data_IF_745040162906
#
_entry.id   IF_745040162906
#
_cell.length_a   1.000
_cell.length_b   1.000
_cell.length_c   1.000
_cell.angle_alpha   90.00
_cell.angle_beta   90.00
_cell.angle_gamma   90.00
#
_symmetry.space_group_name_H-M   'P 1'
#
loop_
_entity.id
_entity.type
_entity.pdbx_description
1 polymer ?
#
# COMPACT_ATOMS: atom_id res chain seq x y z
N UNK A 1 1.17 -13.58 12.95
CA UNK A 1 2.03 -13.04 13.11
C UNK A 1 2.41 -11.54 13.90
N UNK A 2 1.75 -10.37 13.40
CA UNK A 2 1.46 -9.33 13.92
C UNK A 2 1.31 -9.35 15.61
N UNK A 3 0.44 -10.24 16.11
CA UNK A 3 -0.12 -10.34 17.44
C UNK A 3 1.18 -11.21 18.14
N UNK A 4 1.42 -12.27 17.51
CA UNK A 4 3.08 -12.85 18.14
C UNK A 4 3.59 -11.60 18.76
N UNK A 5 4.35 -10.48 17.54
CA UNK A 5 5.08 -10.10 17.67
C UNK A 5 5.08 -8.71 18.72
N UNK A 6 3.99 -8.35 18.80
CA UNK A 6 2.94 -7.34 19.81
C UNK A 6 3.50 -8.20 21.30
N UNK A 7 3.19 -9.32 21.05
CA UNK A 7 3.38 -10.16 22.40
C UNK A 7 5.03 -10.51 23.23
N UNK A 8 5.34 -10.75 22.47
CA UNK A 8 6.83 -10.90 22.10
C UNK A 8 7.61 -9.81 22.37
N UNK A 9 7.31 -8.47 22.08
CA UNK A 9 7.79 -7.34 22.39
C UNK A 9 7.60 -7.04 23.74
N UNK A 10 6.49 -7.83 24.53
CA UNK A 10 6.16 -7.17 25.79
C UNK A 10 5.15 -5.86 25.90
N UNK A 11 4.12 -5.46 24.55
CA UNK A 11 3.51 -4.24 24.35
C UNK A 11 2.57 -4.81 24.46
N UNK A 12 1.87 -4.18 25.96
CA UNK A 12 0.71 -4.86 26.60
C UNK A 12 -0.24 -3.65 26.82
N UNK A 13 -0.34 -2.60 26.67
CA UNK A 13 -1.27 -1.66 26.68
C UNK A 13 -0.97 0.09 26.57
N UNK A 14 -1.70 0.75 26.16
CA UNK A 14 -1.94 1.89 25.33
C UNK A 14 -0.83 2.88 25.65
N UNK A 15 0.08 2.85 26.96
CA UNK A 15 1.42 3.51 27.22
C UNK A 15 2.34 3.18 26.01
N UNK A 16 2.37 2.09 25.55
CA UNK A 16 2.98 1.73 24.39
C UNK A 16 3.04 2.09 22.68
N UNK A 17 3.76 2.47 21.89
CA UNK A 17 3.18 3.33 20.34
C UNK A 17 4.16 2.10 19.32
N UNK A 18 3.29 1.18 18.50
CA UNK A 18 3.81 0.77 17.57
C UNK A 18 3.49 1.19 16.53
N UNK A 19 5.17 1.17 15.74
CA UNK A 19 4.81 2.13 14.16
C UNK A 19 4.88 1.18 13.17
N UNK A 20 4.66 1.09 12.53
CA UNK A 20 4.11 0.58 11.03
C UNK A 20 4.92 1.22 9.56
N UNK A 21 6.21 1.68 9.82
CA UNK A 21 6.86 3.18 8.61
C UNK A 21 6.18 2.45 7.28
N UNK A 22 5.83 1.30 6.45
CA UNK A 22 5.10 0.82 5.18
C UNK A 22 3.93 0.43 5.55
N UNK A 23 3.18 0.78 6.45
CA UNK A 23 1.93 0.33 6.71
C UNK A 23 1.03 -0.07 5.70
N UNK A 24 1.16 0.70 4.45
CA UNK A 24 -0.04 0.04 3.40
C UNK A 24 -1.24 0.33 3.46
N UNK A 25 -2.22 -0.67 3.11
CA UNK A 25 -3.25 -0.51 4.03
C UNK A 25 -3.69 -1.02 5.27
N UNK A 26 -2.62 -0.74 6.28
CA UNK A 26 -3.10 -0.92 7.30
C UNK A 26 -3.58 -1.61 8.39
N UNK A 27 -3.17 -3.23 8.29
CA UNK A 27 -2.99 -4.36 8.30
C UNK A 27 -2.63 -4.56 10.29
N UNK A 28 -1.10 -4.17 10.15
CA UNK A 28 -0.94 -4.01 11.63
C UNK A 28 -1.02 -3.13 12.23
N UNK A 29 -1.91 -1.74 11.99
CA UNK A 29 -2.19 -1.00 12.43
C UNK A 29 -3.80 -1.41 13.14
N UNK A 30 -4.28 -1.96 12.79
CA UNK A 30 -5.33 -2.60 12.91
C UNK A 30 -5.33 -3.49 14.16
N UNK A 31 -4.11 -4.73 13.57
CA UNK A 31 -4.03 -5.47 14.83
C UNK A 31 -4.01 -4.93 15.70
N UNK A 32 -2.41 -3.98 16.04
CA UNK A 32 -2.06 -3.33 17.23
C UNK A 32 -2.67 -2.91 17.89
N UNK A 33 -4.37 -2.23 17.57
CA UNK A 33 -5.06 -1.48 18.43
C UNK A 33 -5.91 -2.58 19.34
N UNK A 34 -6.32 -3.15 17.71
CA UNK A 34 -7.28 -4.08 18.64
C UNK A 34 -6.41 -5.05 19.46
N UNK A 35 -5.42 -5.23 20.25
CA UNK A 35 -4.49 -5.25 21.03
C UNK A 35 -3.78 -4.67 21.89
N UNK A 36 -4.85 -3.18 21.92
CA UNK A 36 -4.64 -2.59 23.17
C UNK A 36 -3.49 -1.48 22.91
N UNK A 37 -2.75 -1.66 21.81
CA UNK A 37 -1.42 -0.83 21.51
C UNK A 37 -1.75 0.75 20.95
N UNK A 38 -1.20 1.64 20.62
CA UNK A 38 -1.41 2.82 20.05
C UNK A 38 -0.30 2.72 19.03
N UNK A 39 -1.08 3.27 18.03
CA UNK A 39 -0.14 2.89 16.83
C UNK A 39 -0.46 4.23 15.76
N UNK A 40 0.82 4.08 15.22
CA UNK A 40 1.14 4.91 14.08
C UNK A 40 1.45 4.09 12.75
N UNK A 41 0.88 4.67 11.51
CA UNK A 41 1.13 4.19 10.30
C UNK A 41 2.17 5.74 9.37
N UNK A 42 3.01 4.60 8.35
CA UNK A 42 3.54 5.54 7.64
C UNK A 42 3.38 5.18 6.54
N UNK A 43 3.12 6.24 5.35
CA UNK A 43 2.76 5.69 3.81
C UNK A 43 2.89 6.44 2.92
N UNK A 44 3.54 6.35 2.08
CA UNK A 44 3.84 7.30 0.79
C UNK A 44 2.84 7.43 -0.30
N UNK A 45 2.06 6.22 -0.51
CA UNK A 45 1.06 6.19 -1.26
C UNK A 45 -0.30 7.24 -0.67
N UNK A 46 -1.12 8.07 -1.19
CA UNK A 46 -1.63 9.18 -0.84
C UNK A 46 -3.63 7.89 -0.67
N UNK A 47 -3.39 7.05 -1.55
CA UNK A 47 -4.99 6.11 -1.35
C UNK A 47 -4.48 5.19 -0.40
N UNK A 48 -3.06 4.42 -0.63
CA UNK A 48 -2.95 3.52 1.03
C UNK A 48 -3.03 4.28 2.31
N UNK A 49 -2.71 5.58 2.58
CA UNK A 49 -2.79 6.46 3.73
C UNK A 49 -3.76 6.49 4.24
N UNK A 50 -4.73 6.57 3.07
CA UNK A 50 -6.27 7.14 3.08
C UNK A 50 -6.88 5.77 3.82
N UNK A 51 -7.07 5.15 2.89
CA UNK A 51 -7.20 4.04 3.37
C UNK A 51 -7.11 3.02 4.68
N UNK A 52 -6.09 2.42 5.11
CA UNK A 52 -5.20 3.16 6.60
C UNK A 52 -5.81 3.84 7.00
N UNK A 53 -5.58 4.75 7.19
CA UNK A 53 -6.71 6.18 7.70
C UNK A 53 -8.32 5.75 8.42
N UNK A 54 -8.88 5.21 7.37
CA UNK A 54 -10.32 4.82 7.55
C UNK A 54 -10.59 3.48 8.26
N UNK A 55 -9.24 2.54 8.35
CA UNK A 55 -9.97 1.36 8.72
C UNK A 55 -9.00 1.41 10.15
N UNK A 56 -8.42 2.37 10.92
CA UNK A 56 -8.64 2.58 12.19
C UNK A 56 -9.46 3.63 12.94
N UNK A 57 -10.17 4.54 11.78
CA UNK A 57 -11.39 5.80 12.42
C UNK A 57 -12.67 4.34 12.66
N UNK A 58 -12.51 4.39 14.05
CA UNK A 58 -13.26 3.33 14.79
C UNK A 58 -14.80 3.89 15.66
N UNK A 59 -14.44 5.61 15.61
CA UNK A 59 -15.44 6.15 16.16
C UNK A 59 -16.98 6.48 15.10
N UNK A 60 -16.80 5.80 13.87
CA UNK A 60 -18.11 5.94 13.45
C UNK A 60 -19.38 4.98 13.59
N UNK A 61 -20.31 6.05 14.00
CA UNK A 61 -21.54 5.02 13.88
C UNK A 61 -21.70 4.25 13.16
N UNK A 62 -22.21 2.88 13.36
CA UNK A 62 -22.56 1.86 11.97
C UNK A 62 -23.58 2.34 11.83
N UNK A 63 -24.92 2.75 12.42
CA UNK A 63 -26.16 2.65 12.06
C UNK A 63 -26.42 4.18 11.39
N UNK A 64 -25.63 5.41 11.93
CA UNK A 64 -25.75 6.46 11.01
C UNK A 64 -25.03 5.61 10.23
N UNK A 65 -23.83 5.74 9.52
CA UNK A 65 -23.12 4.97 8.32
C UNK A 65 -24.65 4.45 6.89
N UNK A 66 -25.13 3.54 7.76
CA UNK A 66 -25.82 2.58 6.91
C UNK A 66 -27.24 3.52 6.54
N UNK A 67 -28.08 4.05 7.51
CA UNK A 67 -28.57 4.88 6.82
C UNK A 67 -28.52 6.03 6.04
N UNK A 68 -27.08 6.95 6.57
CA UNK A 68 -26.50 7.71 5.48
C UNK A 68 -26.88 7.43 3.74
N UNK A 69 -26.15 6.42 3.51
CA UNK A 69 -25.42 5.76 2.76
C UNK A 69 -26.93 5.23 2.07
N UNK A 70 -27.59 4.70 2.54
CA UNK A 70 -28.94 4.39 1.43
C UNK A 70 -29.95 5.37 1.23
N UNK A 71 -29.74 7.19 1.87
CA UNK A 71 -30.13 8.07 1.27
C UNK A 71 -29.39 8.75 0.15
N UNK A 72 -28.40 8.45 0.11
CA UNK A 72 -27.19 8.62 -0.65
C UNK A 72 -27.14 7.63 -2.11
N UNK A 73 -27.78 6.24 -1.84
CA UNK A 73 -27.67 5.57 -2.83
C UNK A 73 -29.15 5.76 -3.60
N UNK A 74 -30.41 6.05 -2.60
CA UNK A 74 -31.65 6.66 -3.41
C UNK A 74 -31.75 7.90 -4.00
N UNK A 75 -30.87 8.81 -3.65
CA UNK A 75 -30.41 9.87 -4.93
C UNK A 75 -29.65 9.47 -6.22
N UNK A 76 -28.67 8.67 -6.08
CA UNK A 76 -28.61 8.05 -7.52
C UNK A 76 -28.88 7.65 -8.10
N UNK A 77 -29.87 6.22 -7.72
CA UNK A 77 -31.29 5.81 -8.18
C UNK A 77 -32.00 6.21 -8.94
N UNK A 78 -32.16 7.32 -8.19
CA UNK A 78 -32.88 8.57 -8.77
C UNK A 78 -32.55 8.86 -10.33
N UNK A 79 -31.27 9.58 -10.12
CA UNK A 79 -30.76 10.18 -11.14
C UNK A 79 -29.84 9.31 -12.40
N UNK A 80 -29.47 7.99 -12.08
CA UNK A 80 -29.58 6.97 -12.86
C UNK A 80 -31.14 6.90 -13.77
N UNK A 81 -32.20 6.49 -13.15
CA UNK A 81 -33.51 6.94 -14.14
C UNK A 81 -33.63 7.55 -14.66
N UNK A 82 -33.72 9.13 -14.13
CA UNK A 82 -33.83 10.52 -15.09
C UNK A 82 -32.69 10.03 -16.10
N UNK A 83 -31.85 9.37 -16.13
CA UNK A 83 -30.77 9.33 -17.53
C UNK A 83 -31.01 8.09 -18.18
N UNK A 84 -32.06 7.64 -17.96
CA UNK A 84 -32.76 6.18 -18.80
C UNK A 84 -31.73 5.43 -18.69
N UNK A 85 -30.97 5.02 -17.23
CA UNK A 85 -29.93 4.10 -16.87
C UNK A 85 -30.75 3.47 -15.59
N UNK A 86 -30.60 1.77 -15.68
CA UNK A 86 -30.81 0.86 -14.17
C UNK A 86 -29.44 0.50 -13.72
N UNK A 87 -29.43 0.44 -12.31
CA UNK A 87 -28.19 0.06 -11.97
C UNK A 87 -28.29 -1.25 -11.84
N UNK A 88 -29.20 -2.07 -11.94
CA UNK A 88 -29.56 -3.66 -11.55
C UNK A 88 -29.36 -4.65 -13.16
N UNK A 89 -29.84 -4.05 -13.92
CA UNK A 89 -30.13 -4.18 -15.70
C UNK A 89 -29.10 -3.42 -16.37
N UNK A 90 -28.39 -4.24 -17.45
CA UNK A 90 -27.45 -4.06 -17.84
C UNK A 90 -27.85 -3.32 -19.08
N UNK A 91 -27.66 -1.98 -19.16
CA UNK A 91 -27.82 -1.09 -20.19
C UNK A 91 -27.57 -0.88 -21.64
N UNK A 92 -27.50 -0.46 -22.82
CA UNK A 92 -26.79 -0.12 -23.83
C UNK A 92 -26.01 1.08 -23.71
N UNK A 93 -25.18 1.87 -23.95
CA UNK A 93 -24.50 2.60 -23.78
C UNK A 93 -25.39 3.65 -24.75
N UNK A 94 -26.00 3.10 -25.84
CA UNK A 94 -26.88 4.17 -26.94
C UNK A 94 -28.52 4.32 -26.42
N UNK A 95 -29.21 3.76 -25.56
CA UNK A 95 -30.01 3.97 -24.94
C UNK A 95 -29.98 5.35 -23.68
N UNK A 96 -29.02 5.75 -23.36
CA UNK A 96 -28.51 6.71 -22.29
C UNK A 96 -29.33 8.22 -22.89
N UNK A 97 -29.87 8.70 -22.12
CA UNK A 97 -30.97 9.77 -22.17
C UNK A 97 -30.00 10.88 -22.94
N UNK A 98 -28.53 11.03 -22.41
CA UNK A 98 -27.63 12.07 -21.08
C UNK A 98 -26.36 11.24 -22.17
N UNK A 99 -25.49 12.38 -22.60
CA UNK A 99 -24.63 11.93 -22.68
C UNK A 99 -23.20 11.34 -21.71
N UNK A 100 -22.85 10.35 -21.86
CA UNK A 100 -21.96 9.57 -20.73
C UNK A 100 -21.01 10.45 -19.81
N UNK A 101 -20.70 10.77 -18.62
CA UNK A 101 -19.99 11.33 -17.85
C UNK A 101 -18.68 10.04 -17.88
N UNK A 102 -17.31 11.13 -18.16
CA UNK A 102 -16.11 10.59 -17.78
C UNK A 102 -14.83 11.51 -17.45
N UNK A 103 -14.13 10.89 -17.61
CA UNK A 103 -13.00 11.84 -16.55
C UNK A 103 -12.32 12.32 -18.15
N UNK A 104 -11.58 13.78 -17.34
CA UNK A 104 -10.81 14.95 -18.38
C UNK A 104 -9.92 13.73 -19.71
N UNK A 105 -9.27 13.87 -21.07
CA UNK A 105 -8.83 13.18 -22.01
C UNK A 105 -7.39 13.08 -21.05
N UNK A 106 -7.09 13.88 -19.83
CA UNK A 106 -5.15 13.47 -19.15
C UNK A 106 -5.43 12.75 -18.34
N UNK A 107 -6.86 12.71 -17.13
CA UNK A 107 -6.76 11.58 -16.05
C UNK A 107 -6.75 10.41 -16.77
N UNK A 108 -7.30 9.84 -17.70
CA UNK A 108 -7.86 9.16 -18.70
C UNK A 108 -6.56 8.31 -19.20
N UNK A 109 -5.93 8.89 -20.15
CA UNK A 109 -4.35 8.65 -20.05
C UNK A 109 -3.46 7.84 -19.04
N UNK A 110 -4.29 8.13 -17.75
CA UNK A 110 -3.30 7.92 -16.83
C UNK A 110 -3.62 6.29 -16.13
N UNK A 111 -4.77 6.02 -16.57
CA UNK A 111 -5.52 4.68 -16.01
C UNK A 111 -4.70 3.68 -17.57
N UNK A 112 -4.69 2.33 -16.95
CA UNK A 112 -4.52 1.20 -17.77
C UNK A 112 -6.45 1.03 -18.51
N UNK A 113 -5.93 1.23 -20.11
CA UNK A 113 -6.90 1.18 -20.99
C UNK A 113 -7.66 -0.01 -20.83
N UNK A 114 -8.79 0.14 -21.10
CA UNK A 114 -10.17 -0.32 -21.28
C UNK A 114 -10.25 -1.01 -19.36
N UNK A 115 -9.38 -0.45 -18.36
CA UNK A 115 -9.78 -1.02 -17.38
C UNK A 115 -11.41 -0.32 -16.57
N UNK A 116 -12.18 0.34 -17.08
CA UNK A 116 -13.80 0.35 -16.74
C UNK A 116 -14.22 0.94 -17.98
N UNK A 117 -15.15 0.47 -18.43
CA UNK A 117 -16.09 0.66 -19.41
C UNK A 117 -17.29 1.66 -18.86
N UNK A 118 -17.17 2.57 -20.57
CA UNK A 118 -17.92 4.27 -20.17
C UNK A 118 -19.07 4.42 -19.39
N UNK A 119 -20.58 3.26 -19.30
CA UNK A 119 -21.11 3.21 -18.52
C UNK A 119 -20.96 3.12 -16.89
N UNK A 120 -20.51 1.74 -17.13
CA UNK A 120 -20.12 1.88 -15.44
C UNK A 120 -19.31 2.90 -14.80
N UNK A 121 -18.02 3.43 -15.55
CA UNK A 121 -17.94 4.67 -14.97
C UNK A 121 -18.73 6.49 -15.10
N UNK A 122 -19.57 6.22 -16.10
CA UNK A 122 -20.82 7.21 -15.45
C UNK A 122 -21.27 7.02 -14.46
N UNK A 123 -21.34 6.00 -13.98
CA UNK A 123 -22.50 6.11 -12.78
C UNK A 123 -21.34 5.86 -11.70
N UNK A 124 -20.38 5.45 -11.72
CA UNK A 124 -19.26 5.81 -10.25
C UNK A 124 -18.89 6.87 -10.02
N UNK A 125 -19.14 7.81 -10.77
CA UNK A 125 -18.81 9.80 -11.14
C UNK A 125 -20.20 10.43 -10.52
N UNK A 126 -21.07 9.38 -10.69
CA UNK A 126 -22.47 9.80 -10.15
C UNK A 126 -22.60 9.53 -8.49
N UNK A 127 -22.30 8.40 -8.31
CA UNK A 127 -22.23 8.03 -6.78
C UNK A 127 -20.89 8.87 -6.33
N UNK A 128 -20.03 9.17 -7.11
CA UNK A 128 -18.72 9.88 -6.24
C UNK A 128 -19.09 11.60 -5.45
N UNK A 129 -19.84 11.88 -6.96
CA UNK A 129 -20.42 13.36 -6.73
C UNK A 129 -21.76 13.40 -5.39
N UNK A 130 -22.51 12.51 -5.53
CA UNK A 130 -23.74 12.38 -4.25
C UNK A 130 -22.57 11.79 -2.84
N UNK A 131 -21.55 11.25 -2.91
CA UNK A 131 -20.74 11.18 -1.45
C UNK A 131 -19.93 12.65 -1.30
N UNK A 132 -19.18 13.42 -2.47
CA UNK A 132 -19.29 14.22 -2.03
C UNK A 132 -19.53 15.88 -1.60
N UNK A 133 -20.40 15.68 -1.56
CA UNK A 133 -21.71 16.34 -1.00
C UNK A 133 -21.63 16.06 0.64
N UNK A 134 -21.30 14.96 1.07
CA UNK A 134 -21.23 14.72 2.41
C UNK A 134 -19.61 14.67 2.78
N UNK A 135 -19.10 15.70 2.25
CA UNK A 135 -17.74 15.81 2.48
C UNK A 135 -17.49 16.13 3.83
N UNK A 136 -18.05 16.94 4.80
CA UNK A 136 -18.01 17.56 6.08
C UNK A 136 -18.70 16.08 7.47
N UNK A 137 -19.37 15.28 6.30
CA UNK A 137 -19.88 14.35 7.82
C UNK A 137 -18.72 13.17 8.44
N UNK A 138 -19.08 12.70 9.02
CA UNK A 138 -17.92 11.69 9.99
C UNK A 138 -17.80 9.98 9.34
N UNK A 139 -18.89 9.46 8.67
CA UNK A 139 -19.02 8.38 7.70
C UNK A 139 -18.52 8.88 5.78
N UNK A 140 -18.36 9.90 5.98
CA UNK A 140 -17.77 10.48 4.22
C UNK A 140 -16.46 9.87 3.91
N UNK A 141 -15.39 9.63 4.88
CA UNK A 141 -13.63 8.29 4.48
C UNK A 141 -14.63 7.47 4.30
N UNK A 142 -15.51 6.57 4.89
CA UNK A 142 -15.80 4.82 4.95
C UNK A 142 -16.63 4.83 3.81
N UNK A 143 -17.57 6.17 3.28
CA UNK A 143 -18.36 5.61 2.25
C UNK A 143 -17.11 5.94 0.70
N UNK A 144 -16.26 6.60 0.70
CA UNK A 144 -15.13 6.71 -0.38
C UNK A 144 -14.39 5.49 -0.38
N UNK A 145 -14.07 4.93 0.91
CA UNK A 145 -12.71 3.52 0.66
C UNK A 145 -14.27 2.24 0.00
N UNK A 146 -15.42 2.67 0.89
CA UNK A 146 -16.06 1.24 0.31
C UNK A 146 -16.51 1.50 -1.46
N UNK A 147 -16.87 2.86 -1.77
CA UNK A 147 -16.56 3.29 -3.01
C UNK A 147 -15.08 2.48 -3.71
N UNK A 148 -13.94 3.00 -2.96
CA UNK A 148 -12.75 2.25 -4.33
C UNK A 148 -12.50 0.66 -3.97
N UNK A 149 -13.15 0.45 -3.02
CA UNK A 149 -13.21 -1.53 -2.98
C UNK A 149 -14.04 -2.18 -3.72
N UNK A 150 -15.54 -1.14 -3.98
CA UNK A 150 -16.38 -1.82 -5.12
C UNK A 150 -15.37 -1.59 -6.34
N UNK A 151 -15.30 -0.79 -6.66
CA UNK A 151 -14.36 0.15 -8.13
C UNK A 151 -13.59 -1.05 -8.65
N UNK A 152 -12.65 -1.06 -7.71
CA UNK A 152 -11.77 -2.51 -7.80
C UNK A 152 -11.98 -3.55 -8.45
N UNK A 153 -13.05 -4.20 -7.30
CA UNK A 153 -12.98 -6.01 -7.03
C UNK A 153 -14.49 -6.06 -7.71
N UNK A 154 -15.08 -5.22 -7.97
CA UNK A 154 -16.60 -5.52 -8.94
C UNK A 154 -17.48 -4.80 -9.96
N UNK A 155 -17.06 -4.04 -10.03
CA UNK A 155 -16.91 -2.67 -11.26
C UNK A 155 -15.84 -2.45 -11.92
N UNK A 156 -15.16 -2.90 -11.99
CA UNK A 156 -14.00 -2.22 -12.57
C UNK A 156 -13.54 -3.54 -14.01
N UNK A 157 -12.44 -4.04 -14.97
CA UNK A 157 -12.50 -4.64 -15.61
C UNK A 157 -11.32 -5.29 -15.48
N UNK A 158 -10.31 -4.73 -14.10
CA UNK A 158 -9.10 -5.26 -13.79
C UNK A 158 -9.20 -6.75 -13.21
N UNK A 159 -8.14 -7.39 -13.48
CA UNK A 159 -7.77 -8.29 -13.40
C UNK A 159 -6.40 -8.87 -12.61
N UNK A 160 -6.37 -9.26 -11.59
CA UNK A 160 -5.24 -9.58 -10.52
C UNK A 160 -4.40 -10.39 -10.52
N UNK A 161 -3.27 -10.81 -11.12
CA UNK A 161 -2.34 -11.80 -11.37
C UNK A 161 -1.13 -11.72 -11.05
N UNK A 162 0.12 -12.09 -11.19
CA UNK A 162 1.19 -11.55 -10.81
C UNK A 162 1.30 -10.16 -11.27
N UNK A 163 0.78 -9.42 -12.86
CA UNK A 163 1.01 -8.09 -12.71
C UNK A 163 -0.69 -7.54 -13.08
N UNK A 164 -1.13 -6.64 -12.45
CA UNK A 164 -2.22 -6.16 -13.02
C UNK A 164 -2.76 -5.59 -14.49
N UNK A 165 -3.39 -6.21 -15.01
CA UNK A 165 -4.10 -6.10 -16.39
C UNK A 165 -5.40 -6.28 -16.42
N UNK A 166 -5.80 -6.11 -18.03
CA UNK A 166 -7.49 -5.96 -17.70
C UNK A 166 -7.83 -7.39 -18.26
N UNK A 167 -9.20 -7.68 -17.73
CA UNK A 167 -9.84 -9.08 -17.96
C UNK A 167 -10.83 -8.87 -18.86
N UNK A 168 -11.82 -9.68 -18.52
CA UNK A 168 -13.05 -9.61 -19.36
C UNK A 168 -13.43 -8.26 -19.28
N UNK A 169 -13.98 -7.76 -20.45
CA UNK A 169 -14.38 -6.30 -20.57
C UNK A 169 -16.16 -6.79 -20.10
N UNK A 170 -16.63 -5.79 -19.51
CA UNK A 170 -17.92 -5.72 -18.85
C UNK A 170 -18.42 -4.47 -19.74
N UNK A 171 -19.37 -4.22 -20.46
CA UNK A 171 -19.87 -3.32 -20.63
C UNK A 171 -20.85 -2.12 -19.88
N UNK A 172 -21.79 -2.66 -19.21
CA UNK A 172 -22.62 -2.78 -17.95
C UNK A 172 -22.47 -3.52 -16.64
N UNK A 173 -22.52 -2.96 -15.49
CA UNK A 173 -22.46 -3.35 -14.25
C UNK A 173 -23.29 -2.64 -12.99
N UNK A 174 -23.83 -3.30 -12.06
CA UNK A 174 -24.05 -2.88 -10.67
C UNK A 174 -23.10 -1.69 -10.16
N UNK A 175 -23.37 -0.60 -9.83
CA UNK A 175 -22.59 0.04 -8.95
C UNK A 175 -23.01 0.27 -7.63
N UNK A 176 -24.08 0.62 -7.56
CA UNK A 176 -24.72 1.26 -6.14
C UNK A 176 -24.72 0.05 -5.17
N UNK A 177 -25.49 -1.39 -5.95
CA UNK A 177 -25.66 -2.20 -5.04
C UNK A 177 -24.01 -2.58 -4.17
N UNK A 178 -23.10 -2.80 -5.44
CA UNK A 178 -21.74 -3.31 -4.91
C UNK A 178 -21.58 -2.26 -3.88
N UNK A 179 -21.39 -0.95 -3.86
CA UNK A 179 -20.88 0.05 -2.70
C UNK A 179 -21.38 -0.19 -1.73
N UNK A 180 -22.92 -0.67 -1.34
CA UNK A 180 -23.54 -0.63 -0.10
C UNK A 180 -23.17 -2.11 0.44
N UNK A 181 -22.93 -3.05 -0.83
CA UNK A 181 -22.65 -4.46 0.40
C UNK A 181 -21.08 -3.56 0.82
N UNK A 182 -20.01 -2.98 0.36
CA UNK A 182 -19.20 -2.64 0.97
C UNK A 182 -19.11 -1.63 2.55
N UNK A 183 -20.18 -1.36 2.36
CA UNK A 183 -20.71 0.06 3.61
C UNK A 183 -20.92 -1.10 4.53
N UNK A 184 -22.27 -2.65 4.36
CA UNK A 184 -22.68 -3.04 5.09
C UNK A 184 -21.51 -4.01 5.85
N UNK A 185 -20.49 -4.31 4.80
CA UNK A 185 -19.36 -5.39 5.31
C UNK A 185 -18.32 -4.64 6.72
N UNK A 186 -18.49 -2.85 6.14
CA UNK A 186 -17.58 -2.43 7.21
C UNK A 186 -18.32 -1.84 8.13
N UNK A 187 -19.90 -1.77 8.24
CA UNK A 187 -20.17 -1.81 9.74
C UNK A 187 -20.47 -3.15 10.45
N UNK A 188 -21.13 -3.92 9.58
CA UNK A 188 -20.86 -5.31 10.75
C UNK A 188 -19.40 -5.36 11.03
N UNK A 189 -18.17 -5.08 10.95
CA UNK A 189 -16.79 -5.26 11.56
C UNK A 189 -16.86 -3.88 12.67
N UNK A 190 -17.37 -2.43 12.42
CA UNK A 190 -17.48 -1.87 13.66
C UNK A 190 -18.55 -2.21 14.78
N UNK A 191 -19.71 -3.09 13.86
CA UNK A 191 -20.44 -3.81 15.39
C UNK A 191 -19.41 -5.14 15.94
N UNK A 192 -18.56 -5.74 15.61
CA UNK A 192 -17.80 -6.55 16.33
C UNK A 192 -16.53 -6.02 17.07
N UNK A 193 -16.17 -4.43 16.67
CA UNK A 193 -15.33 -4.04 17.79
C UNK A 193 -15.42 -4.15 18.82
N UNK A 194 -14.81 -4.31 19.71
CA UNK A 194 -14.75 -4.70 21.01
C UNK A 194 -15.04 -2.76 22.24
N UNK A 195 -16.07 -3.16 23.09
CA UNK A 195 -16.45 -1.77 23.46
C UNK A 195 -15.19 -1.11 24.43
N UNK A 196 -15.65 0.10 24.46
CA UNK A 196 -14.52 1.16 25.48
C UNK A 196 -13.98 2.22 24.86
N UNK A 197 -12.79 2.87 25.45
CA UNK A 197 -11.76 4.01 25.05
C UNK A 197 -10.78 2.60 24.05
N UNK A 198 -11.04 3.24 22.19
CA UNK A 198 -9.41 2.59 21.74
C UNK A 198 -8.47 3.01 21.96
N UNK A 199 -7.18 2.64 21.66
CA UNK A 199 -5.97 3.19 21.76
C UNK A 199 -5.69 4.65 20.88
N UNK A 200 -5.34 5.36 20.53
CA UNK A 200 -5.03 6.27 19.75
C UNK A 200 -4.41 5.91 18.34
N UNK A 201 -4.76 6.29 17.14
CA UNK A 201 -3.93 5.57 16.04
C UNK A 201 -3.80 6.59 15.31
N UNK A 202 -2.52 6.83 14.70
CA UNK A 202 -2.38 7.91 13.58
C UNK A 202 -1.77 7.53 12.75
N UNK A 203 -2.09 7.86 11.16
CA UNK A 203 -1.87 7.55 9.96
C UNK A 203 -1.10 9.11 9.22
N UNK A 204 0.26 8.94 9.16
CA UNK A 204 1.12 9.88 8.02
C UNK A 204 1.12 9.77 6.36
N UNK A 205 0.69 10.46 5.80
CA UNK A 205 0.99 10.37 4.14
C UNK A 205 2.54 11.10 4.59
N UNK A 206 3.98 9.94 4.61
CA UNK A 206 5.26 10.55 3.99
C UNK A 206 6.01 9.14 3.56
N UNK A 207 7.19 9.95 3.47
CA UNK A 207 8.30 9.12 2.83
C UNK A 207 8.86 8.27 4.23
N UNK A 208 8.89 7.00 4.39
CA UNK A 208 9.63 5.92 5.49
C UNK A 208 10.90 6.71 5.22
N UNK A 209 11.54 7.23 4.57
CA UNK A 209 13.34 7.40 4.63
C UNK A 209 13.51 8.49 5.15
N UNK A 210 12.37 9.78 5.62
CA UNK A 210 12.21 10.89 6.39
C UNK A 210 11.59 10.76 7.60
N UNK A 211 10.83 9.97 8.18
CA UNK A 211 10.73 9.42 9.47
C UNK A 211 10.92 10.94 10.58
N UNK A 212 11.95 11.05 10.98
CA UNK A 212 12.32 11.80 11.91
C UNK A 212 11.96 13.37 11.04
N UNK A 213 11.22 13.86 10.44
CA UNK A 213 10.43 14.96 9.81
C UNK A 213 9.29 14.88 10.68
N UNK A 214 8.55 13.78 10.53
CA UNK A 214 7.43 13.07 10.98
C UNK A 214 7.03 13.29 12.81
N UNK A 215 8.06 12.56 13.11
CA UNK A 215 7.46 11.77 14.67
C UNK A 215 8.68 12.19 15.49
N UNK A 216 8.39 12.22 16.50
CA UNK A 216 9.03 13.31 17.86
C UNK A 216 10.44 11.92 18.18
N UNK A 217 11.58 12.64 18.50
CA UNK A 217 12.56 11.81 19.07
C UNK A 217 11.89 11.13 20.02
N UNK A 218 12.75 9.65 20.34
CA UNK A 218 12.55 8.93 21.16
C UNK A 218 10.69 8.68 21.32
N UNK A 219 9.69 8.46 20.51
CA UNK A 219 8.06 8.50 20.44
C UNK A 219 7.76 6.95 20.23
N UNK A 220 8.55 6.02 20.02
CA UNK A 220 8.38 4.80 19.47
C UNK A 220 8.78 3.63 20.10
N UNK A 221 8.36 2.60 20.47
CA UNK A 221 8.61 1.19 21.28
C UNK A 221 9.06 0.67 20.76
N UNK A 222 7.96 0.22 19.93
CA UNK A 222 8.34 -1.23 18.59
C UNK A 222 7.66 -0.61 17.40
N UNK A 223 8.62 -1.53 16.13
CA UNK A 223 8.37 -1.34 14.86
C UNK A 223 7.80 -3.13 14.24
N UNK A 224 6.61 -2.69 13.91
CA UNK A 224 6.43 -4.23 12.89
C UNK A 224 5.98 -4.02 11.66
N UNK A 225 6.46 -3.94 10.52
CA UNK A 225 6.70 -3.62 8.71
C UNK A 225 7.04 -4.70 8.09
N UNK A 226 6.18 -4.58 6.86
CA UNK A 226 6.58 -5.27 5.66
C UNK A 226 7.21 -4.27 4.89
N UNK A 227 8.14 -4.16 4.66
CA UNK A 227 8.46 -3.25 3.22
C UNK A 227 8.38 -3.40 2.35
N UNK A 228 8.57 -3.20 1.28
CA UNK A 228 8.60 -3.52 -0.48
C UNK A 228 9.47 -4.41 -0.36
N UNK A 229 9.46 -5.49 -1.40
CA UNK A 229 10.78 -6.59 -1.24
C UNK A 229 11.43 -5.66 -2.48
N UNK A 230 12.78 -6.55 -2.58
CA UNK A 230 13.35 -6.51 -4.23
C UNK A 230 12.36 -6.90 -5.27
N UNK A 231 12.39 -6.11 -6.51
CA UNK A 231 11.34 -6.66 -7.46
C UNK A 231 9.77 -6.35 -6.79
N UNK A 232 9.48 -6.30 -6.40
CA UNK A 232 8.15 -6.07 -5.84
C UNK A 232 7.41 -5.61 -6.78
N UNK A 233 6.12 -5.30 -6.76
CA UNK A 233 5.03 -5.29 -7.48
C UNK A 233 5.38 -3.45 -8.15
N UNK A 234 4.79 -2.88 -8.92
CA UNK A 234 4.84 -1.15 -8.84
C UNK A 234 2.92 -1.36 -8.54
N UNK A 235 2.82 -0.77 -7.55
CA UNK A 235 2.02 -0.34 -6.31
C UNK A 235 0.99 0.99 -6.89
N UNK A 236 2.09 1.45 -7.71
CA UNK A 236 1.01 3.28 -8.50
C UNK A 236 0.39 2.54 -9.61
N UNK A 237 1.10 1.51 -9.91
CA UNK A 237 -0.13 0.87 -11.19
C UNK A 237 -1.25 0.07 -10.46
N UNK A 238 -1.07 -0.62 -9.83
CA UNK A 238 -2.06 -1.89 -8.78
C UNK A 238 -3.10 -0.74 -8.38
N UNK A 239 -2.91 0.14 -7.72
CA UNK A 239 -3.96 1.06 -7.19
C UNK A 239 -4.10 1.86 -8.12
N UNK A 240 -4.18 2.33 -10.01
CA UNK A 240 -4.00 3.42 -10.16
C UNK A 240 -5.33 3.81 -10.55
N UNK A 241 -6.43 2.74 -10.46
CA UNK A 241 -7.76 2.75 -11.28
C UNK A 241 -8.65 3.70 -10.05
N UNK A 242 -8.67 3.27 -8.79
CA UNK A 242 -9.01 3.98 -7.37
C UNK A 242 -8.53 5.11 -7.34
N UNK A 243 -6.95 5.46 -7.73
CA UNK A 243 -6.22 6.44 -7.44
C UNK A 243 -6.62 7.85 -7.95
N UNK A 244 -7.09 7.64 -9.47
CA UNK A 244 -7.06 8.19 -10.54
C UNK A 244 -8.48 8.92 -10.30
N UNK A 245 -9.51 7.61 -10.09
CA UNK A 245 -10.77 8.43 -10.25
C UNK A 245 -11.79 9.08 -8.81
N UNK A 246 -10.50 8.41 -7.86
CA UNK A 246 -11.10 9.13 -6.47
C UNK A 246 -10.33 10.53 -5.96
N UNK A 247 -9.37 10.92 -6.72
CA UNK A 247 -9.00 12.26 -7.38
C UNK A 247 -7.34 12.46 -6.28
N UNK A 248 -6.47 10.77 -6.06
CA UNK A 248 -5.59 10.77 -5.18
C UNK A 248 -4.43 10.93 -6.01
N UNK A 249 -4.81 11.00 -7.63
CA UNK A 249 -3.94 10.92 -8.07
C UNK A 249 -4.15 11.96 -9.59
N UNK A 250 -4.11 13.54 -9.54
CA UNK A 250 -4.69 14.63 -10.30
C UNK A 250 -3.84 14.58 -11.78
N UNK A 251 -2.92 14.34 -12.13
CA UNK A 251 -1.98 14.30 -13.01
C UNK A 251 -0.54 13.28 -12.82
N UNK A 252 0.13 13.84 -13.59
CA UNK A 252 1.39 12.96 -14.43
C UNK A 252 2.67 13.56 -13.31
N UNK A 253 2.37 14.65 -12.72
CA UNK A 253 3.64 14.96 -11.64
C UNK A 253 3.20 14.81 -10.26
N UNK A 254 2.13 14.07 -10.30
CA UNK A 254 1.23 13.77 -8.82
C UNK A 254 1.98 12.26 -9.11
N UNK A 255 1.55 11.97 -10.14
CA UNK A 255 2.37 10.34 -10.12
C UNK A 255 3.58 10.10 -10.44
N UNK A 256 5.02 11.26 -10.92
CA UNK A 256 6.30 11.19 -10.46
C UNK A 256 6.00 11.42 -9.21
N UNK A 257 5.87 12.39 -8.69
CA UNK A 257 6.36 13.01 -7.15
C UNK A 257 5.98 11.25 -6.08
N UNK A 258 4.59 10.87 -6.71
CA UNK A 258 4.45 9.74 -5.98
C UNK A 258 5.57 8.93 -6.22
N UNK A 259 5.98 8.34 -7.07
CA UNK A 259 7.08 7.35 -7.30
C UNK A 259 8.22 7.55 -6.27
N UNK A 260 8.33 9.11 -6.54
CA UNK A 260 9.77 9.45 -6.45
C UNK A 260 10.11 9.41 -4.40
N UNK A 261 8.70 9.52 -3.87
CA UNK A 261 8.26 9.09 -2.23
C UNK A 261 8.37 7.51 -2.16
N UNK A 262 8.96 6.40 -3.05
CA UNK A 262 8.90 5.12 -2.72
C UNK A 262 9.97 4.97 -3.00
N UNK A 263 10.44 3.78 -1.99
CA UNK A 263 11.56 2.85 -1.74
C UNK A 263 11.49 2.00 -3.40
N UNK A 264 12.88 2.49 -3.97
CA UNK A 264 12.75 1.94 -5.38
C UNK A 264 13.07 -0.07 -5.50
N UNK A 265 11.40 -0.95 -5.44
CA UNK A 265 11.84 -2.23 -5.39
C UNK A 265 11.86 -2.08 -6.80
N UNK A 266 10.89 -1.75 -7.77
CA UNK A 266 10.95 -2.26 -9.22
C UNK A 266 11.81 -0.88 -10.11
N UNK A 267 11.73 -1.46 -11.81
CA UNK A 267 12.48 -0.66 -12.54
C UNK A 267 11.65 0.31 -13.03
N UNK A 268 10.23 0.26 -12.86
CA UNK A 268 9.83 1.50 -13.62
C UNK A 268 9.48 2.48 -12.30
N UNK A 269 9.88 2.54 -11.39
CA UNK A 269 10.71 3.84 -10.28
C UNK A 269 11.94 4.31 -10.66
N UNK A 270 12.52 3.80 -10.89
CA UNK A 270 14.28 4.99 -11.20
C UNK A 270 13.91 5.69 -12.01
N UNK A 271 14.75 6.61 -11.46
CA UNK A 271 15.18 8.13 -12.11
C UNK A 271 16.41 8.08 -11.98
N UNK A 272 16.68 9.44 -12.95
CA UNK A 272 18.53 9.03 -13.54
C UNK A 272 19.00 10.32 -12.01
N UNK A 273 18.57 10.74 -11.05
CA UNK A 273 18.72 11.67 -10.20
C UNK A 273 18.81 10.73 -8.79
N UNK A 274 18.58 9.51 -9.05
CA UNK A 274 18.16 8.30 -7.71
C UNK A 274 19.58 8.84 -7.13
N UNK A 275 19.67 9.02 -5.69
CA UNK A 275 21.21 8.56 -5.20
C UNK A 275 21.04 7.71 -3.97
N UNK A 276 20.20 7.09 -3.45
CA UNK A 276 19.90 6.31 -2.42
C UNK A 276 21.19 4.94 -2.69
N UNK A 277 21.76 4.48 -3.47
CA UNK A 277 22.64 3.80 -4.18
C UNK A 277 23.50 3.75 -3.59
N UNK A 278 24.47 5.25 -3.43
CA UNK A 278 25.31 5.68 -2.73
C UNK A 278 25.64 5.43 -1.49
N UNK A 279 24.35 4.99 -0.47
CA UNK A 279 24.49 4.60 0.96
C UNK A 279 24.85 2.93 0.90
N UNK A 280 24.95 2.49 0.08
CA UNK A 280 25.45 0.88 -0.35
C UNK A 280 27.03 0.65 -0.90
N UNK A 281 27.63 1.76 -1.09
CA UNK A 281 28.92 1.81 -2.12
C UNK A 281 29.62 1.26 -1.31
N UNK A 282 30.13 1.13 -0.01
CA UNK A 282 31.04 0.37 0.62
C UNK A 282 30.28 -0.98 1.25
N UNK A 283 29.34 -1.56 0.77
CA UNK A 283 29.34 -2.63 1.55
C UNK A 283 29.23 -3.91 0.07
N UNK A 284 30.13 -4.52 0.32
CA UNK A 284 30.76 -4.82 -0.97
C UNK A 284 30.27 -6.48 -1.17
N UNK A 285 29.20 -7.15 -0.54
CA UNK A 285 28.09 -7.61 -0.87
C UNK A 285 26.87 -7.23 -1.52
N UNK A 286 26.14 -6.67 -1.52
CA UNK A 286 25.57 -5.89 -1.96
C UNK A 286 25.79 -5.67 -3.54
N UNK A 287 27.38 -5.07 -3.96
CA UNK A 287 27.77 -4.42 -5.30
C UNK A 287 27.94 -6.21 -5.88
N UNK A 288 28.88 -6.89 -5.22
CA UNK A 288 28.98 -8.43 -5.76
C UNK A 288 27.74 -8.78 -6.33
N UNK A 289 26.39 -8.73 -5.69
CA UNK A 289 24.94 -9.11 -5.85
C UNK A 289 24.75 -8.22 -7.30
N UNK A 290 24.46 -6.97 -7.14
CA UNK A 290 24.55 -6.15 -8.56
C UNK A 290 25.90 -6.48 -9.80
N UNK A 291 26.69 -6.73 -9.00
CA UNK A 291 27.99 -6.84 -10.42
C UNK A 291 27.24 -8.20 -11.16
N UNK A 292 27.53 -9.55 -10.06
CA UNK A 292 26.37 -11.14 -10.77
C UNK A 292 25.12 -10.58 -11.36
N UNK A 293 23.71 -9.88 -11.19
CA UNK A 293 22.89 -9.17 -12.18
C UNK A 293 23.56 -8.68 -13.24
N UNK A 294 24.32 -8.13 -13.36
CA UNK A 294 24.85 -6.81 -14.32
C UNK A 294 26.06 -8.20 -15.58
N UNK A 295 26.64 -9.09 -15.02
CA UNK A 295 27.24 -10.33 -16.16
C UNK A 295 25.80 -11.02 -16.14
N UNK A 296 24.69 -11.15 -15.54
CA UNK A 296 24.25 -12.51 -16.30
C UNK A 296 23.36 -11.76 -16.97
N UNK A 297 23.35 -10.38 -17.33
CA UNK A 297 22.66 -9.63 -18.17
C UNK A 297 23.56 -9.99 -19.45
N UNK A 298 24.69 -9.42 -19.74
CA UNK A 298 25.33 -9.68 -20.71
C UNK A 298 25.70 -10.86 -21.07
N UNK A 299 26.00 -11.72 -20.41
CA UNK A 299 26.07 -13.49 -20.50
C UNK A 299 24.60 -14.06 -21.58
N UNK A 300 23.49 -13.99 -20.98
CA UNK A 300 21.92 -13.93 -21.65
C UNK A 300 21.56 -13.06 -23.07
N UNK A 301 22.78 -12.15 -23.14
CA UNK A 301 22.76 -10.74 -24.10
C UNK A 301 21.12 -9.83 -24.28
N UNK A 302 20.66 -9.92 -22.84
CA UNK A 302 19.71 -9.04 -22.28
C UNK A 302 19.84 -7.84 -22.67
N UNK A 303 18.96 -6.92 -23.38
CA UNK A 303 19.64 -5.40 -23.92
C UNK A 303 18.15 -4.33 -23.74
N UNK A 304 17.07 -4.83 -23.39
CA UNK A 304 15.80 -4.46 -23.03
C UNK A 304 16.34 -3.75 -21.86
N UNK A 305 15.57 -2.09 -21.76
CA UNK A 305 15.61 -0.73 -21.11
C UNK A 305 15.56 -1.59 -19.60
N UNK A 306 14.93 -2.22 -19.45
CA UNK A 306 14.93 -2.63 -18.10
C UNK A 306 15.72 -3.73 -17.43
N UNK A 307 15.84 -4.74 -17.81
CA UNK A 307 16.89 -5.82 -17.62
C UNK A 307 17.97 -4.85 -17.43
N UNK A 308 18.74 -3.63 -18.04
CA UNK A 308 19.90 -2.97 -17.69
C UNK A 308 19.84 -1.98 -16.38
N UNK A 309 18.54 -2.24 -15.62
CA UNK A 309 18.12 -1.50 -14.37
C UNK A 309 17.91 -2.23 -13.42
N UNK A 310 18.15 -3.47 -13.49
CA UNK A 310 18.54 -4.55 -12.26
C UNK A 310 19.18 -4.46 -11.28
N UNK A 311 20.62 -4.42 -11.70
CA UNK A 311 21.95 -3.97 -10.89
C UNK A 311 21.33 -2.67 -10.15
N UNK A 312 21.37 -1.63 -10.46
CA UNK A 312 20.55 -0.32 -10.15
C UNK A 312 19.72 -0.62 -9.05
N UNK A 313 18.96 -1.08 -9.30
CA UNK A 313 17.50 -0.98 -8.80
C UNK A 313 17.74 -1.89 -7.19
N UNK A 314 18.28 -3.13 -7.45
CA UNK A 314 19.02 -3.14 -6.54
C UNK A 314 19.62 -3.03 -5.34
N UNK A 315 20.62 -2.55 -5.65
CA UNK A 315 21.33 -0.92 -5.16
C UNK A 315 20.43 -0.08 -4.59
N UNK A 316 19.76 0.77 -5.09
CA UNK A 316 18.97 1.91 -4.82
C UNK A 316 17.79 1.14 -3.49
N UNK A 317 16.93 -0.29 -3.54
CA UNK A 317 16.52 -0.63 -3.01
C UNK A 317 17.36 -0.56 -1.36
N UNK A 318 18.46 -1.28 -1.60
CA UNK A 318 19.26 -1.58 -0.21
C UNK A 318 20.03 0.08 0.12
N UNK A 319 20.10 0.79 -0.67
CA UNK A 319 20.25 2.31 0.27
C UNK A 319 18.74 2.62 0.32
N UNK A 320 18.01 2.92 -0.17
CA UNK A 320 16.70 3.47 0.35
C UNK A 320 16.31 2.50 1.88
N UNK A 321 16.61 1.27 2.21
CA UNK A 321 16.72 0.19 3.38
C UNK A 321 17.48 1.10 4.29
N UNK A 322 18.75 1.46 3.99
CA UNK A 322 19.77 2.27 4.59
C UNK A 322 19.21 3.37 4.97
N UNK A 323 18.73 4.35 4.44
CA UNK A 323 18.55 5.85 4.65
C UNK A 323 17.41 5.72 5.47
N UNK A 324 16.23 4.80 5.33
CA UNK A 324 15.07 4.58 6.33
C UNK A 324 15.99 3.80 7.77
N UNK A 325 16.37 3.32 7.34
CA UNK A 325 17.31 2.66 9.25
C UNK A 325 18.04 3.70 9.79
N UNK A 326 18.31 4.31 9.08
CA UNK A 326 19.36 5.75 9.92
C UNK A 326 18.63 7.10 9.89
N UNK A 327 17.33 6.99 9.67
CA UNK A 327 16.20 8.38 10.19
C UNK A 327 15.52 7.68 10.82
N UNK A 328 14.93 6.32 11.37
CA UNK A 328 14.44 5.64 11.96
C UNK A 328 14.89 5.53 13.68
N UNK A 329 16.12 5.60 13.62
CA UNK A 329 16.74 5.43 15.13
C UNK A 329 16.73 6.71 15.93
N UNK A 330 16.72 8.06 15.17
CA UNK A 330 15.60 9.26 16.00
C UNK A 330 14.47 9.17 16.42
N UNK A 331 13.94 8.43 16.16
CA UNK A 331 12.61 8.25 16.80
C UNK A 331 12.32 7.12 17.76
N UNK A 332 13.65 5.80 17.52
CA UNK A 332 13.26 5.26 18.71
C UNK A 332 13.82 5.44 20.43
N UNK A 333 12.83 4.83 20.94
CA UNK A 333 13.44 4.60 22.30
C UNK A 333 14.10 3.37 22.66
N UNK A 334 14.74 3.85 23.71
CA UNK A 334 16.35 2.97 23.70
C UNK A 334 15.22 1.58 24.41
N UNK A 335 16.13 0.70 24.14
CA UNK A 335 15.43 -0.64 23.85
C UNK A 335 14.43 -1.01 23.26
N UNK A 336 13.87 0.03 21.89
CA UNK A 336 12.66 -0.28 20.91
C UNK A 336 13.10 -2.07 20.37
N UNK A 337 12.00 -2.61 19.92
CA UNK A 337 12.26 -3.94 19.40
C UNK A 337 11.66 -3.93 18.07
N UNK A 338 12.38 -4.26 16.94
CA UNK A 338 12.07 -4.31 15.61
C UNK A 338 11.80 -5.57 14.71
N UNK A 339 10.38 -5.54 13.95
CA UNK A 339 10.52 -6.95 13.24
C UNK A 339 10.49 -6.30 11.46
N UNK A 340 11.19 -6.99 10.83
CA UNK A 340 10.66 -6.62 9.34
C UNK A 340 10.42 -7.49 8.47
N UNK A 341 9.47 -7.90 8.18
CA UNK A 341 9.70 -8.98 7.52
C UNK A 341 9.34 -8.65 5.76
N UNK A 342 10.63 -9.87 5.20
CA UNK A 342 11.50 -9.73 4.13
C UNK A 342 11.29 -11.12 3.41
N UNK A 343 11.56 -10.66 1.78
CA UNK A 343 11.51 -11.90 1.52
C UNK A 343 12.72 -12.03 0.38
N UNK A 344 13.45 -13.20 0.09
CA UNK A 344 14.46 -13.24 -0.75
C UNK A 344 13.99 -13.29 -2.19
N UNK A 345 14.84 -13.41 -2.88
CA UNK A 345 14.29 -12.75 -4.12
C UNK A 345 15.68 -13.48 -5.25
N UNK A 346 14.82 -13.85 -6.42
CA UNK A 346 15.67 -14.39 -7.45
C UNK A 346 15.16 -14.07 -8.59
N UNK A 347 14.28 -12.94 -9.26
CA UNK A 347 13.51 -12.80 -10.31
C UNK A 347 14.50 -11.49 -11.06
N UNK A 348 15.34 -11.49 -10.30
CA UNK A 348 16.56 -10.46 -11.93
C UNK A 348 17.48 -11.43 -12.00
N UNK A 349 17.36 -12.03 -13.21
CA UNK A 349 18.28 -13.05 -13.92
C UNK A 349 18.63 -14.33 -13.24
N UNK A 350 17.74 -14.50 -12.28
CA UNK A 350 18.26 -15.79 -11.35
C UNK A 350 19.30 -15.82 -10.28
N UNK A 351 19.33 -14.54 -10.01
CA UNK A 351 20.13 -13.80 -9.10
C UNK A 351 19.84 -13.71 -7.35
N UNK A 352 20.17 -14.41 -6.79
CA UNK A 352 19.60 -14.38 -5.41
C UNK A 352 19.74 -13.28 -4.53
N UNK A 353 18.76 -13.20 -4.41
CA UNK A 353 19.07 -11.90 -3.11
C UNK A 353 18.49 -12.25 -2.07
N UNK A 354 19.68 -12.18 -1.09
CA UNK A 354 19.18 -12.78 0.72
C UNK A 354 18.54 -11.61 1.48
N UNK A 355 17.55 -11.10 1.02
CA UNK A 355 16.99 -9.79 1.80
C UNK A 355 17.39 -9.55 2.84
N UNK A 356 16.96 -11.03 3.47
CA UNK A 356 16.50 -10.52 5.60
C UNK A 356 18.36 -10.27 5.76
N UNK A 357 18.90 -11.50 5.60
CA UNK A 357 20.45 -11.23 6.03
C UNK A 357 21.32 -10.05 5.43
N UNK A 358 21.35 -9.51 4.61
CA UNK A 358 21.10 -7.82 4.10
C UNK A 358 20.91 -6.49 4.96
N UNK A 359 19.94 -6.90 4.92
CA UNK A 359 19.30 -5.96 5.29
C UNK A 359 19.36 -5.86 7.35
N UNK A 360 19.81 -7.13 8.16
CA UNK A 360 20.25 -7.04 8.89
C UNK A 360 21.69 -6.78 8.80
N UNK A 361 22.82 -7.03 7.85
CA UNK A 361 23.73 -6.63 8.04
C UNK A 361 23.82 -4.73 7.99
N UNK A 362 22.80 -4.27 6.83
CA UNK A 362 22.89 -2.79 7.05
C UNK A 362 22.47 -2.13 8.60
N UNK A 363 21.34 -2.92 9.07
CA UNK A 363 21.05 -2.57 9.92
C UNK A 363 22.06 -2.26 11.42
N UNK A 364 22.62 -3.32 11.40
CA UNK A 364 24.11 -3.67 12.01
C UNK A 364 25.27 -2.05 11.89
N UNK A 365 24.96 -1.98 10.54
CA UNK A 365 25.59 -0.94 10.39
C UNK A 365 25.77 0.40 10.49
N UNK A 366 24.39 0.54 11.29
CA UNK A 366 23.92 1.71 11.84
C UNK A 366 23.76 1.81 13.38
N UNK A 367 24.33 0.46 14.16
CA UNK A 367 24.04 0.38 15.02
C UNK A 367 22.72 -0.51 16.37
N UNK A 368 21.96 -0.78 15.12
CA UNK A 368 20.89 -1.97 15.51
C UNK A 368 21.58 -2.96 16.34
N UNK A 369 20.71 -3.38 16.82
CA UNK A 369 21.10 -5.29 17.69
C UNK A 369 20.74 -6.64 16.95
N UNK A 370 21.56 -7.25 16.05
CA UNK A 370 20.47 -8.14 15.46
C UNK A 370 20.10 -9.12 16.51
N UNK A 371 18.98 -9.45 17.06
CA UNK A 371 18.29 -10.70 17.79
C UNK A 371 18.39 -12.00 17.37
N UNK A 372 17.64 -11.83 16.18
CA UNK A 372 17.55 -13.27 15.45
C UNK A 372 16.80 -13.24 14.22
N UNK A 373 16.59 -13.88 13.05
CA UNK A 373 15.87 -14.12 11.79
C UNK A 373 15.33 -14.74 12.02
N UNK A 374 13.70 -14.79 11.85
CA UNK A 374 12.86 -15.97 12.28
C UNK A 374 12.38 -16.23 10.53
N UNK A 375 12.07 -17.59 10.83
CA UNK A 375 11.70 -18.33 9.46
C UNK A 375 10.35 -18.00 8.94
N UNK A 376 9.97 -17.16 8.36
CA UNK A 376 8.05 -17.13 8.36
C UNK A 376 7.75 -18.27 7.70
N UNK A 377 8.15 -18.32 6.61
CA UNK A 377 7.10 -19.60 5.43
C UNK A 377 8.64 -19.73 4.21
N UNK A 378 8.64 -20.49 3.31
CA UNK A 378 9.12 -20.49 1.86
C UNK A 378 8.14 -20.91 0.91
N UNK A 379 9.00 -20.33 0.06
CA UNK A 379 7.76 -20.44 -1.59
C UNK A 379 8.99 -20.70 -2.22
N UNK A 380 8.60 -21.92 -3.43
CA UNK A 380 9.14 -22.63 -4.15
C UNK A 380 9.29 -21.70 -5.61
N UNK A 381 10.58 -20.82 -6.00
CA UNK A 381 10.23 -20.29 -7.22
C UNK A 381 10.87 -21.34 -8.32
N UNK A 382 9.65 -21.25 -9.46
CA UNK A 382 9.71 -22.40 -10.06
C UNK A 382 10.98 -22.06 -11.16
N UNK A 383 11.00 -20.40 -11.69
CA UNK A 383 12.23 -20.14 -12.00
C UNK A 383 13.71 -20.71 -12.13
N UNK A 384 14.47 -20.58 -10.64
CA UNK A 384 15.20 -21.21 -10.17
C UNK A 384 15.58 -22.70 -9.55
N UNK A 385 13.92 -22.93 -9.14
CA UNK A 385 14.01 -24.26 -8.44
C UNK A 385 14.48 -24.09 -7.42
N UNK A 386 14.22 -22.93 -6.59
CA UNK A 386 15.25 -22.92 -5.47
C UNK A 386 13.62 -22.74 -4.68
N UNK A 387 14.04 -22.70 -3.31
CA UNK A 387 13.35 -22.24 -1.65
C UNK A 387 13.53 -21.11 -1.66
N UNK A 388 12.59 -20.36 -2.24
CA UNK A 388 12.92 -18.56 -1.54
C UNK A 388 12.61 -18.52 0.18
N UNK A 389 12.80 -17.89 1.00
CA UNK A 389 12.55 -17.57 2.67
C UNK A 389 12.09 -16.50 2.10
N UNK A 390 10.83 -16.43 3.22
CA UNK A 390 10.22 -15.08 3.72
C UNK A 390 10.66 -14.97 5.47
N UNK A 391 11.10 -14.03 5.86
CA UNK A 391 11.95 -14.16 7.01
C UNK A 391 11.50 -12.57 7.84
N UNK A 392 11.54 -12.86 8.98
CA UNK A 392 11.34 -11.92 10.00
C UNK A 392 12.75 -11.13 11.09
N UNK A 393 13.28 -10.27 9.94
CA UNK A 393 14.37 -9.83 10.88
C UNK A 393 13.81 -8.81 12.07
N UNK A 394 14.11 -9.52 12.98
CA UNK A 394 14.07 -9.33 14.60
C UNK A 394 15.35 -8.14 14.71
N UNK A 395 15.18 -7.31 15.45
CA UNK A 395 16.33 -6.31 15.61
C UNK A 395 15.94 -5.55 16.93
N UNK A 396 16.87 -4.72 17.41
CA UNK A 396 16.79 -4.32 18.68
C UNK A 396 17.56 -2.54 18.78
N UNK A 397 17.01 -1.73 19.14
CA UNK A 397 17.84 -0.63 19.00
C UNK A 397 18.41 -0.64 20.53
N UNK A 398 19.56 -0.39 20.99
CA UNK A 398 20.19 -0.36 22.19
C UNK A 398 19.71 0.19 23.04
N UNK A 399 20.16 -0.49 24.46
CA UNK A 399 19.62 0.17 25.72
C UNK A 399 20.34 1.32 26.17
N UNK A 400 19.91 2.84 26.29
CA UNK A 400 21.19 3.46 27.46
C UNK A 400 22.01 2.50 28.23
N UNK A 401 23.47 3.01 28.15
CA UNK A 401 24.37 2.19 29.06
C UNK A 401 23.93 2.68 30.49
#
# INVERSE_FOLDING_TARGET
>A
MVRDYIRDFGLADDSHVLLDPFCGTGTSLVEARLNGVQTIGIEAHPFSAFASAVKVDWEVDPESLVEATRGIAATVLRELREHNLDDERPCDPDQCSVPLRTLTPDLMKLLIRDSISPVPLHKVLLLLDAIERHRGERYYKHCMLALANALVFQISNLRFGPEVGVGQIRRDVPVVAPWLSEIGNMADDLRRLPGGPYPRACVYQADARDIARVLPPRSVDAVITSPPYPNEKDYTRTTRLESVVLGFIADKNDLRDLKRRLVRSNTRGVYSDDSDDEKVEENSEIQAIADSIERRRIELGKTSGFERLYARVTKLYFGGMARHLADLRETLRPGAHLAYVVGDQASYLQVMIPTGRLLADIAMAWGYELIRIDLFRTRFATATKQQLREEVVVLRWPKEG
#
